data_IF_997982102688
#
_entry.id   IF_997982102688
#
_cell.length_a   1.000
_cell.length_b   1.000
_cell.length_c   1.000
_cell.angle_alpha   90.00
_cell.angle_beta   90.00
_cell.angle_gamma   90.00
#
_symmetry.space_group_name_H-M   'P 1'
#
loop_
_entity.id
_entity.type
_entity.pdbx_description
1 polymer ?
#
# COMPACT_ATOMS: atom_id res chain seq x y z
N UNK A 1 26.25 0.46 -9.25
CA UNK A 1 25.25 1.93 -10.26
C UNK A 1 23.91 1.34 -10.43
N UNK A 2 22.99 1.73 -9.81
CA UNK A 2 21.48 1.44 -9.68
C UNK A 2 20.96 1.37 -10.91
N UNK A 3 20.29 0.10 -11.43
CA UNK A 3 19.04 -0.22 -12.73
C UNK A 3 18.02 0.48 -12.33
N UNK A 4 17.65 1.15 -13.61
CA UNK A 4 16.11 2.28 -13.26
C UNK A 4 15.08 1.49 -14.32
N UNK A 5 14.30 0.90 -13.87
CA UNK A 5 12.81 0.54 -14.89
C UNK A 5 12.24 1.47 -15.48
N UNK A 6 12.21 1.67 -16.35
CA UNK A 6 11.01 2.86 -16.81
C UNK A 6 10.09 2.41 -18.21
N UNK A 7 8.84 2.74 -17.93
CA UNK A 7 7.36 2.68 -19.49
C UNK A 7 6.99 4.11 -19.59
N UNK A 8 6.69 4.23 -20.36
CA UNK A 8 6.02 5.33 -21.20
C UNK A 8 4.41 4.98 -20.89
N UNK A 9 3.84 3.55 -21.41
CA UNK A 9 2.56 3.42 -21.29
C UNK A 9 2.55 2.70 -19.89
N UNK A 10 1.13 3.34 -19.17
CA UNK A 10 0.74 3.17 -18.05
C UNK A 10 -0.33 2.17 -18.35
N UNK A 11 -0.20 0.60 -18.58
CA UNK A 11 -1.74 -0.07 -18.41
C UNK A 11 -1.38 -1.15 -17.21
N UNK A 12 -2.03 -2.33 -17.00
CA UNK A 12 -1.65 -3.34 -15.86
C UNK A 12 -0.53 -4.44 -16.42
N UNK A 13 -0.59 -4.35 -18.01
CA UNK A 13 0.39 -5.35 -18.28
C UNK A 13 1.98 -4.78 -18.61
N UNK A 14 1.61 -3.43 -18.26
CA UNK A 14 3.13 -3.00 -18.16
C UNK A 14 3.59 -2.52 -16.68
N UNK A 15 2.81 -2.82 -15.67
CA UNK A 15 3.15 -2.94 -14.72
C UNK A 15 3.45 -4.33 -14.38
N UNK A 16 2.78 -5.51 -14.84
CA UNK A 16 3.17 -6.76 -14.43
C UNK A 16 4.69 -6.95 -15.21
N UNK A 17 4.84 -6.43 -16.62
CA UNK A 17 6.16 -6.50 -17.48
C UNK A 17 7.70 -5.75 -16.82
N UNK A 18 7.50 -4.74 -15.87
CA UNK A 18 7.88 -3.87 -14.64
C UNK A 18 8.64 -4.82 -13.97
N UNK A 19 7.61 -5.61 -13.25
CA UNK A 19 7.82 -6.53 -12.06
C UNK A 19 8.89 -7.63 -12.27
N UNK A 20 8.70 -8.10 -13.72
CA UNK A 20 9.39 -9.08 -13.93
C UNK A 20 10.51 -9.12 -14.17
N UNK A 21 10.88 -7.78 -15.05
CA UNK A 21 12.13 -7.14 -15.16
C UNK A 21 12.95 -7.12 -14.18
N UNK A 22 12.30 -7.20 -12.93
CA UNK A 22 12.88 -6.74 -11.55
C UNK A 22 13.85 -8.64 -11.38
N UNK A 23 13.30 -9.34 -11.69
CA UNK A 23 13.57 -10.69 -11.80
C UNK A 23 13.82 -11.25 -10.18
N UNK A 24 12.83 -10.91 -9.62
CA UNK A 24 12.25 -10.93 -8.31
C UNK A 24 11.05 -11.52 -8.12
N UNK A 25 11.04 -13.01 -7.16
CA UNK A 25 10.24 -13.81 -6.47
C UNK A 25 9.64 -13.82 -5.54
N UNK A 26 8.82 -12.83 -5.04
CA UNK A 26 8.02 -12.92 -3.77
C UNK A 26 7.66 -14.08 -3.44
N UNK A 27 8.07 -14.70 -1.74
CA UNK A 27 7.67 -15.31 -1.76
C UNK A 27 6.53 -15.43 -0.17
N UNK A 28 5.74 -15.95 0.29
CA UNK A 28 5.00 -16.21 1.59
C UNK A 28 3.73 -15.40 1.58
N UNK A 29 3.28 -14.13 2.75
CA UNK A 29 2.57 -13.29 2.33
C UNK A 29 3.03 -11.81 1.96
N UNK A 30 2.58 -11.42 0.99
CA UNK A 30 2.88 -9.70 0.42
C UNK A 30 2.32 -9.18 0.59
N UNK A 31 2.98 -8.06 1.28
CA UNK A 31 2.20 -6.17 1.24
C UNK A 31 2.46 -5.81 0.21
N UNK A 32 0.79 -5.01 -0.38
CA UNK A 32 0.93 -4.10 -1.13
C UNK A 32 0.78 -2.77 -0.81
N UNK A 33 1.95 -2.32 -0.76
CA UNK A 33 1.75 -0.69 0.42
C UNK A 33 1.48 0.30 -0.65
N UNK A 34 0.42 0.94 -0.39
CA UNK A 34 -0.33 2.26 -1.62
C UNK A 34 -0.76 3.18 -0.79
N UNK A 35 -1.50 4.55 -1.70
CA UNK A 35 -2.58 5.06 -0.99
C UNK A 35 -3.80 5.40 -1.73
N UNK A 36 -4.30 4.70 -0.86
CA UNK A 36 -5.91 4.63 -0.87
C UNK A 36 -6.49 5.92 -1.67
N UNK A 37 -6.11 7.06 -1.04
CA UNK A 37 -6.58 8.39 -1.17
C UNK A 37 -7.64 8.71 -0.27
N UNK A 38 -7.99 10.34 -0.36
CA UNK A 38 -9.03 10.79 0.25
C UNK A 38 -10.24 10.59 -0.70
N UNK A 39 -11.18 10.53 -0.47
CA UNK A 39 -12.60 10.68 -0.58
C UNK A 39 -13.11 11.82 -1.21
N UNK A 40 -13.81 11.90 -2.47
CA UNK A 40 -13.63 12.72 -3.52
C UNK A 40 -12.67 13.12 -4.25
N UNK A 41 -10.82 12.45 -3.98
CA UNK A 41 -9.95 12.44 -5.07
C UNK A 41 -10.05 11.51 -6.02
N UNK A 42 -9.27 12.13 -7.16
CA UNK A 42 -9.00 11.50 -8.32
C UNK A 42 -7.43 10.56 -8.42
N UNK A 43 -6.42 11.40 -7.42
CA UNK A 43 -5.15 10.63 -7.49
C UNK A 43 -4.64 9.91 -6.66
N UNK A 44 -5.72 9.10 -6.70
CA UNK A 44 -5.22 7.08 -6.14
C UNK A 44 -4.82 6.23 -7.14
N UNK A 45 -4.41 5.47 -7.34
CA UNK A 45 -3.84 4.51 -7.72
C UNK A 45 -5.29 3.46 -7.68
N UNK A 46 -5.84 3.59 -9.35
CA UNK A 46 -6.98 2.86 -9.86
C UNK A 46 -6.65 1.36 -9.63
N UNK A 47 -8.36 0.50 -8.85
CA UNK A 47 -7.90 -1.16 -8.44
C UNK A 47 -7.70 -1.28 -10.08
N UNK A 48 -8.46 -1.05 -10.96
CA UNK A 48 -8.14 -1.58 -12.42
C UNK A 48 -6.57 -1.40 -13.30
N UNK A 49 -6.36 -0.74 -12.78
CA UNK A 49 -4.67 -0.97 -13.58
C UNK A 49 -4.12 -1.39 -12.37
N UNK A 50 -4.24 -1.20 -10.74
CA UNK A 50 -3.16 -2.30 -10.42
C UNK A 50 -3.19 -3.88 -10.13
N UNK A 51 -4.69 -4.32 -10.32
CA UNK A 51 -5.70 -5.55 -9.55
C UNK A 51 -4.58 -6.69 -10.40
N UNK A 52 -4.29 -6.20 -11.26
CA UNK A 52 -3.74 -7.74 -12.55
C UNK A 52 -2.34 -8.12 -11.51
N UNK A 53 -1.74 -7.15 -11.34
CA UNK A 53 -0.34 -7.40 -10.71
C UNK A 53 -0.08 -7.21 -9.16
N UNK A 54 -1.73 -7.00 -8.54
CA UNK A 54 -1.81 -7.48 -6.92
C UNK A 54 -2.33 -8.89 -7.06
N UNK A 55 -3.14 -9.10 -8.09
CA UNK A 55 -3.69 -10.39 -7.53
C UNK A 55 -2.51 -11.54 -8.31
N UNK A 56 -1.71 -11.72 -9.02
CA UNK A 56 0.22 -12.36 -9.52
C UNK A 56 0.62 -12.06 -8.45
N UNK A 57 0.71 -11.61 -7.37
CA UNK A 57 1.28 -11.65 -6.49
C UNK A 57 0.85 -11.96 -4.96
N UNK A 58 -0.47 -12.46 -5.22
CA UNK A 58 -1.56 -13.04 -4.18
C UNK A 58 -1.56 -12.13 -2.35
N UNK A 59 -1.73 -10.89 -3.25
CA UNK A 59 -0.81 -9.56 -2.48
C UNK A 59 -2.28 -9.44 -1.45
N UNK A 60 -1.87 -8.66 -0.02
CA UNK A 60 -2.82 -7.65 0.76
C UNK A 60 -1.90 -6.08 0.50
N UNK A 61 -3.32 -5.80 0.34
CA UNK A 61 -3.18 -4.19 -0.23
C UNK A 61 -3.02 -3.59 1.65
N UNK A 62 -2.27 -2.71 1.93
CA UNK A 62 -2.10 -2.12 3.50
C UNK A 62 -1.42 -0.62 3.27
N UNK A 63 -2.65 -0.18 4.79
CA UNK A 63 -2.14 1.32 4.91
C UNK A 63 -2.30 1.66 6.04
N UNK A 64 -1.69 2.89 6.82
CA UNK A 64 -2.27 3.31 8.14
C UNK A 64 -3.25 4.56 7.85
N UNK A 65 -4.33 4.55 9.18
CA UNK A 65 -4.60 6.23 8.99
C UNK A 65 -3.89 7.15 9.19
N UNK A 66 -4.15 8.13 8.11
CA UNK A 66 -3.72 9.47 7.99
C UNK A 66 -3.24 9.68 9.30
N UNK A 67 -2.10 10.53 9.71
CA UNK A 67 -1.36 11.49 10.59
C UNK A 67 -2.43 12.91 10.93
N UNK A 68 -2.78 13.19 9.38
CA UNK A 68 -3.15 14.52 9.37
C UNK A 68 -4.05 14.43 9.31
N UNK A 69 -5.00 15.55 9.96
CA UNK A 69 -6.79 15.50 9.60
C UNK A 69 -7.26 15.26 8.38
N UNK A 70 -8.07 14.36 7.69
CA UNK A 70 -8.62 14.01 6.74
C UNK A 70 -9.88 12.93 6.96
N UNK A 71 -10.02 12.15 5.82
CA UNK A 71 -11.14 11.19 5.25
C UNK A 71 -10.55 9.77 5.98
N UNK A 72 -9.39 9.89 6.38
CA UNK A 72 -8.62 8.71 5.96
C UNK A 72 -7.89 8.55 7.91
N UNK A 73 -7.81 9.67 8.53
CA UNK A 73 -7.63 10.15 10.02
C UNK A 73 -8.40 8.94 10.68
N UNK A 74 -9.20 8.51 10.56
CA UNK A 74 -9.67 7.43 11.53
C UNK A 74 -10.76 5.94 10.46
N UNK A 75 -10.44 4.97 11.27
CA UNK A 75 -10.50 3.96 10.82
C UNK A 75 -11.89 3.24 10.20
N UNK A 76 -12.93 3.66 10.61
CA UNK A 76 -14.23 3.59 10.40
C UNK A 76 -14.32 4.32 8.74
N UNK A 77 -13.77 5.75 8.55
CA UNK A 77 -14.11 6.86 7.63
C UNK A 77 -12.95 6.32 6.70
N UNK A 78 -11.49 5.70 7.03
CA UNK A 78 -10.58 5.17 6.17
C UNK A 78 -10.64 4.44 5.62
N UNK A 79 -12.03 2.55 5.94
CA UNK A 79 -12.09 1.89 5.92
C UNK A 79 -13.51 2.24 4.15
N UNK A 80 -14.11 2.95 4.75
CA UNK A 80 -14.81 3.37 3.47
C UNK A 80 -14.55 4.62 2.46
N UNK A 81 -13.41 5.23 2.69
CA UNK A 81 -12.10 5.49 1.07
C UNK A 81 -11.67 4.10 0.65
N UNK A 82 -11.61 2.96 1.11
CA UNK A 82 -11.50 2.04 0.75
C UNK A 82 -12.40 1.07 -0.06
N UNK A 83 -13.43 1.09 0.29
CA UNK A 83 -14.59 0.47 -0.06
C UNK A 83 -15.30 1.45 -1.34
N UNK A 84 -15.11 2.46 -1.15
CA UNK A 84 -15.83 3.34 -2.42
C UNK A 84 -14.55 3.94 -3.19
N UNK A 85 -13.37 3.34 -3.24
CA UNK A 85 -12.30 3.29 -4.30
C UNK A 85 -12.23 1.97 -5.09
N UNK A 86 -12.93 1.37 -4.51
CA UNK A 86 -13.18 -0.02 -4.92
C UNK A 86 -11.96 -1.37 -4.67
N UNK A 87 -10.85 -0.94 -3.84
CA UNK A 87 -9.86 -2.04 -3.74
C UNK A 87 -10.48 -3.19 -3.08
N UNK A 88 -11.10 -3.29 -2.21
CA UNK A 88 -12.04 -4.49 -1.67
C UNK A 88 -12.03 -5.90 -3.26
N UNK A 89 -12.26 -5.59 -4.40
CA UNK A 89 -12.97 -5.83 -5.52
C UNK A 89 -11.63 -6.54 -5.68
N UNK A 90 -10.11 -6.18 -5.73
CA UNK A 90 -9.08 -7.14 -6.61
C UNK A 90 -8.24 -7.38 -5.38
N UNK A 91 -8.02 -6.82 -3.94
CA UNK A 91 -7.65 -8.02 -3.18
C UNK A 91 -7.98 -7.56 -1.47
N UNK A 92 -7.47 -8.64 -0.63
CA UNK A 92 -7.93 -8.02 0.91
C UNK A 92 -7.24 -6.98 1.48
N UNK A 93 -7.85 -6.29 2.27
CA UNK A 93 -7.27 -4.65 2.94
C UNK A 93 -6.75 -5.14 4.08
N UNK A 94 -5.96 -4.11 4.64
CA UNK A 94 -5.85 -4.36 5.97
C UNK A 94 -5.05 -2.74 6.03
N UNK A 95 -5.67 -2.25 7.35
CA UNK A 95 -5.65 -0.81 7.81
C UNK A 95 -5.24 -1.23 8.97
N UNK A 96 -3.22 -1.41 9.52
CA UNK A 96 -2.52 -1.89 9.92
C UNK A 96 -2.59 -1.08 11.43
N UNK A 97 -2.83 -0.53 11.74
CA UNK A 97 -3.49 0.58 12.80
C UNK A 97 -4.81 0.98 13.51
N UNK A 98 -5.26 -0.07 12.91
CA UNK A 98 -6.47 0.05 13.20
C UNK A 98 -7.17 -0.24 14.90
N UNK A 99 -6.23 -1.48 15.28
CA UNK A 99 -6.35 -1.99 17.05
C UNK A 99 -5.42 -0.92 17.72
N UNK A 100 -4.23 -0.19 17.19
CA UNK A 100 -3.06 0.17 17.85
C UNK A 100 -1.98 0.55 16.67
N UNK A 101 -1.09 0.62 17.39
CA UNK A 101 0.67 0.97 17.01
C UNK A 101 1.28 0.02 18.32
N UNK A 102 2.59 -0.31 17.63
CA UNK A 102 3.87 -0.81 18.11
C UNK A 102 4.93 0.09 17.76
N UNK A 103 5.88 0.22 18.72
CA UNK A 103 7.31 0.83 18.54
C UNK A 103 8.10 -0.07 17.99
N UNK A 104 8.96 0.13 17.12
CA UNK A 104 9.98 -0.65 17.12
C UNK A 104 11.15 0.29 17.14
N UNK A 105 12.38 -0.59 18.45
CA UNK A 105 13.55 0.24 18.72
C UNK A 105 14.20 0.94 17.03
N UNK A 106 15.16 1.77 17.24
CA UNK A 106 15.71 2.62 16.29
C UNK A 106 17.10 2.67 16.93
N UNK A 107 17.86 1.33 16.57
CA UNK A 107 19.38 1.69 17.27
C UNK A 107 20.14 2.39 16.52
N UNK A 108 20.78 3.08 17.33
CA UNK A 108 21.89 3.91 16.31
C UNK A 108 21.13 5.06 15.09
N UNK A 109 19.91 5.69 15.71
CA UNK A 109 19.20 6.76 14.64
C UNK A 109 19.91 7.80 15.34
N UNK A 110 20.22 8.93 14.13
CA UNK A 110 20.26 10.30 14.30
C UNK A 110 19.39 11.34 15.19
N UNK A 111 18.18 10.90 14.51
CA UNK A 111 16.49 11.64 14.44
C UNK A 111 15.65 11.18 15.66
N UNK A 112 15.58 9.91 15.27
CA UNK A 112 14.37 8.85 16.05
C UNK A 112 14.64 7.87 16.85
N UNK A 113 14.19 7.65 17.88
CA UNK A 113 14.52 6.49 18.99
C UNK A 113 14.01 5.27 18.48
N UNK A 114 12.68 5.80 18.20
CA UNK A 114 11.99 4.69 17.81
C UNK A 114 10.67 4.59 16.62
N UNK A 115 9.93 3.69 15.88
CA UNK A 115 9.57 3.96 14.73
C UNK A 115 7.83 3.25 15.11
N UNK A 116 6.81 4.12 14.81
CA UNK A 116 5.49 3.84 15.30
C UNK A 116 5.25 2.86 14.05
N UNK A 117 4.32 1.85 14.22
CA UNK A 117 3.85 0.86 12.81
C UNK A 117 2.54 0.46 13.62
N UNK A 118 1.86 0.28 12.70
CA UNK A 118 0.29 -0.66 12.80
C UNK A 118 0.95 -1.51 13.36
N UNK A 119 0.10 -2.16 14.38
CA UNK A 119 0.55 -3.21 15.31
C UNK A 119 -0.13 -4.54 14.45
N UNK A 120 -0.64 -4.55 13.68
CA UNK A 120 -0.78 -5.63 12.64
C UNK A 120 0.35 -6.51 11.88
N UNK A 121 1.78 -5.99 12.62
CA UNK A 121 2.69 -6.46 11.21
C UNK A 121 3.42 -7.52 11.57
#
# INVERSE_FOLDING_TARGET
MSIVYFTSEITPERLIDLYEALGVSLNGKVAVKISSGEPGGHNYLKPALIGPLVKKLGGTIVECNTAYKGKRSTTADHWQAIRDHGFPAIAPCDIMDEFGEIAIPVTGGKHLTENFVGSHL
#
